data_IF_502732317680
#
_entry.id   IF_502732317680
#
_cell.length_a   1.000
_cell.length_b   1.000
_cell.length_c   1.000
_cell.angle_alpha   90.00
_cell.angle_beta   90.00
_cell.angle_gamma   90.00
#
_symmetry.space_group_name_H-M   'P 1'
#
loop_
_entity.id
_entity.type
_entity.pdbx_description
1 polymer ?
2 polymer ?
#
# COMPACT_ATOMS: atom_id res chain seq x y z
N UNK A 2 -18.07 -11.82 25.26
CA UNK A 2 -17.04 -11.13 24.50
C UNK A 2 -15.94 -12.09 24.07
N UNK A 3 -15.96 -12.46 22.79
CA UNK A 3 -14.97 -13.38 22.25
C UNK A 3 -14.32 -12.81 20.99
N UNK A 4 -13.33 -13.53 20.47
CA UNK A 4 -12.60 -13.09 19.28
C UNK A 4 -13.28 -13.57 18.01
N UNK A 5 -13.33 -12.71 17.00
CA UNK A 5 -13.91 -13.05 15.71
C UNK A 5 -13.04 -14.08 14.98
N UNK A 6 -13.63 -15.24 14.68
CA UNK A 6 -12.91 -16.34 14.06
C UNK A 6 -13.07 -16.34 12.55
N UNK A 7 -14.14 -15.73 12.07
CA UNK A 7 -14.46 -15.74 10.65
C UNK A 7 -13.51 -14.88 9.82
N UNK A 8 -13.18 -13.71 10.35
CA UNK A 8 -12.35 -12.75 9.63
C UNK A 8 -11.13 -12.32 10.43
N UNK A 9 -10.01 -12.04 9.73
CA UNK A 9 -8.81 -11.50 10.37
C UNK A 9 -9.04 -10.08 10.87
N UNK A 10 -8.37 -9.69 11.95
CA UNK A 10 -8.49 -8.34 12.49
C UNK A 10 -7.96 -7.33 11.48
N UNK A 11 -8.76 -6.28 11.20
CA UNK A 11 -8.42 -5.27 10.19
C UNK A 11 -7.14 -4.50 10.51
N UNK A 12 -6.87 -4.31 11.80
CA UNK A 12 -5.71 -3.55 12.23
C UNK A 12 -4.40 -4.31 11.99
N UNK A 13 -4.46 -5.64 12.06
CA UNK A 13 -3.27 -6.45 11.85
C UNK A 13 -3.01 -6.63 10.36
N UNK A 14 -4.08 -6.68 9.57
CA UNK A 14 -3.96 -6.80 8.12
C UNK A 14 -3.31 -5.55 7.54
N UNK A 15 -3.72 -4.40 8.06
CA UNK A 15 -3.18 -3.13 7.60
C UNK A 15 -1.72 -2.97 7.93
N UNK A 16 -1.37 -3.20 9.19
CA UNK A 16 0.01 -3.03 9.66
C UNK A 16 0.97 -4.00 8.97
N UNK A 17 0.53 -5.22 8.76
CA UNK A 17 1.36 -6.23 8.10
C UNK A 17 1.55 -5.89 6.63
N UNK A 18 0.53 -5.32 6.01
CA UNK A 18 0.60 -4.90 4.62
C UNK A 18 1.58 -3.75 4.44
N UNK A 19 1.44 -2.72 5.28
CA UNK A 19 2.31 -1.56 5.25
C UNK A 19 3.77 -1.97 5.44
N UNK A 20 3.99 -2.94 6.33
CA UNK A 20 5.32 -3.46 6.60
C UNK A 20 5.94 -4.08 5.36
N UNK A 21 5.15 -4.85 4.62
CA UNK A 21 5.64 -5.53 3.43
C UNK A 21 5.70 -4.61 2.21
N UNK A 22 4.76 -3.66 2.15
CA UNK A 22 4.67 -2.74 1.03
C UNK A 22 5.91 -1.88 0.87
N UNK A 23 6.29 -1.20 1.95
CA UNK A 23 7.44 -0.29 1.91
C UNK A 23 8.76 -1.04 1.95
N UNK A 24 8.73 -2.29 2.40
CA UNK A 24 9.93 -3.13 2.38
C UNK A 24 10.26 -3.51 0.94
N UNK A 25 9.24 -3.89 0.18
CA UNK A 25 9.40 -4.24 -1.22
C UNK A 25 9.76 -3.02 -2.05
N UNK A 26 9.28 -1.86 -1.62
CA UNK A 26 9.57 -0.61 -2.30
C UNK A 26 11.06 -0.26 -2.22
N UNK A 27 11.68 -0.67 -1.12
CA UNK A 27 13.11 -0.46 -0.92
C UNK A 27 13.93 -1.51 -1.66
N UNK A 28 13.44 -2.75 -1.64
CA UNK A 28 14.14 -3.86 -2.27
C UNK A 28 13.95 -3.88 -3.77
N UNK A 29 12.78 -4.32 -4.22
CA UNK A 29 12.48 -4.42 -5.64
C UNK A 29 11.20 -3.68 -6.00
N UNK A 30 11.32 -2.40 -6.40
CA UNK A 30 10.18 -1.56 -6.79
C UNK A 30 9.50 -2.05 -8.07
N UNK A 31 10.19 -2.87 -8.84
CA UNK A 31 9.66 -3.36 -10.11
C UNK A 31 8.62 -4.46 -9.91
N UNK A 32 8.60 -5.05 -8.71
CA UNK A 32 7.65 -6.11 -8.40
C UNK A 32 6.47 -5.56 -7.61
N UNK A 33 6.43 -4.25 -7.45
CA UNK A 33 5.41 -3.59 -6.64
C UNK A 33 4.02 -3.70 -7.28
N UNK A 34 3.98 -3.86 -8.59
CA UNK A 34 2.71 -3.92 -9.32
C UNK A 34 1.96 -5.22 -9.08
N UNK A 35 2.61 -6.16 -8.41
CA UNK A 35 2.01 -7.45 -8.10
C UNK A 35 1.02 -7.35 -6.94
N UNK A 36 0.96 -6.17 -6.32
CA UNK A 36 0.04 -5.92 -5.23
C UNK A 36 -1.33 -5.47 -5.75
N UNK A 37 -1.37 -5.06 -7.00
CA UNK A 37 -2.57 -4.47 -7.58
C UNK A 37 -3.27 -5.42 -8.55
N UNK A 38 -4.57 -5.20 -8.74
CA UNK A 38 -5.33 -5.98 -9.71
C UNK A 38 -5.51 -5.23 -11.01
N UNK A 39 -6.30 -5.78 -11.92
CA UNK A 39 -6.53 -5.16 -13.22
C UNK A 39 -7.69 -4.16 -13.16
N UNK A 40 -7.97 -3.66 -11.96
CA UNK A 40 -9.04 -2.68 -11.76
C UNK A 40 -8.68 -1.69 -10.65
N UNK A 41 -7.43 -1.74 -10.20
CA UNK A 41 -6.98 -0.89 -9.12
C UNK A 41 -6.63 0.52 -9.60
N UNK A 42 -6.42 1.42 -8.65
CA UNK A 42 -6.09 2.80 -8.97
C UNK A 42 -4.87 3.26 -8.18
N UNK A 43 -3.84 3.72 -8.89
CA UNK A 43 -2.62 4.19 -8.26
C UNK A 43 -2.36 5.67 -8.53
N UNK A 44 -2.30 6.46 -7.47
CA UNK A 44 -2.01 7.88 -7.59
C UNK A 44 -0.86 8.28 -6.67
N UNK A 45 0.23 8.75 -7.28
CA UNK A 45 1.40 9.17 -6.52
C UNK A 45 1.78 10.61 -6.87
N UNK A 46 1.04 11.57 -6.32
CA UNK A 46 1.26 12.97 -6.60
C UNK A 46 2.33 13.59 -5.71
N UNK A 47 3.19 14.41 -6.31
CA UNK A 47 3.12 14.71 -7.73
C UNK A 47 2.38 16.00 -8.01
N UNK A 58 -4.93 7.01 -12.77
CA UNK A 58 -4.33 5.80 -13.32
C UNK A 58 -5.13 4.56 -12.93
N UNK A 59 -5.73 3.91 -13.93
CA UNK A 59 -6.54 2.72 -13.68
C UNK A 59 -6.06 1.55 -14.53
N UNK A 60 -5.50 0.53 -13.89
CA UNK A 60 -4.99 -0.64 -14.59
C UNK A 60 -3.60 -1.02 -14.10
N UNK A 61 -3.42 -2.31 -13.83
CA UNK A 61 -2.16 -2.83 -13.30
C UNK A 61 -0.97 -2.52 -14.20
N UNK A 62 -1.17 -2.67 -15.51
CA UNK A 62 -0.11 -2.40 -16.48
C UNK A 62 0.30 -0.93 -16.48
N UNK A 63 -0.68 -0.06 -16.24
CA UNK A 63 -0.42 1.37 -16.16
C UNK A 63 0.27 1.73 -14.85
N UNK A 64 -0.02 0.95 -13.81
CA UNK A 64 0.60 1.16 -12.51
C UNK A 64 2.08 0.79 -12.56
N UNK A 65 2.38 -0.32 -13.22
CA UNK A 65 3.76 -0.78 -13.37
C UNK A 65 4.63 0.25 -14.09
N UNK A 66 4.10 0.82 -15.16
CA UNK A 66 4.82 1.86 -15.91
C UNK A 66 4.92 3.16 -15.10
N UNK A 67 3.94 3.37 -14.22
CA UNK A 67 3.91 4.57 -13.40
C UNK A 67 5.01 4.54 -12.34
N UNK A 68 5.18 3.39 -11.71
CA UNK A 68 6.19 3.21 -10.67
C UNK A 68 7.59 3.34 -11.25
N UNK A 69 7.81 2.72 -12.41
CA UNK A 69 9.11 2.77 -13.09
C UNK A 69 9.47 4.19 -13.52
N UNK A 70 8.44 5.00 -13.75
CA UNK A 70 8.65 6.39 -14.17
C UNK A 70 9.02 7.28 -12.98
N UNK A 71 8.87 6.74 -11.77
CA UNK A 71 9.21 7.48 -10.56
C UNK A 71 10.63 7.17 -10.11
N UNK A 72 11.12 5.99 -10.51
CA UNK A 72 12.49 5.55 -10.20
C UNK A 72 12.79 5.55 -8.71
N UNK A 73 12.42 4.46 -8.02
CA UNK A 73 12.70 4.33 -6.60
C UNK A 73 14.05 3.64 -6.38
N UNK A 74 15.07 4.43 -6.08
CA UNK A 74 16.41 3.91 -5.84
C UNK A 74 16.75 3.94 -4.35
N UNK A 75 16.71 2.77 -3.72
CA UNK A 75 16.98 2.63 -2.29
C UNK A 75 16.11 3.57 -1.47
N UNK A 76 14.80 3.35 -1.51
CA UNK A 76 13.85 4.22 -0.84
C UNK A 76 13.62 3.81 0.61
N UNK A 77 13.98 4.69 1.54
CA UNK A 77 13.80 4.42 2.96
C UNK A 77 12.55 5.11 3.48
N UNK A 78 11.82 4.42 4.36
CA UNK A 78 10.56 4.94 4.87
C UNK A 78 10.47 4.86 6.39
N UNK A 79 10.08 5.97 7.01
CA UNK A 79 9.85 6.00 8.45
C UNK A 79 8.35 6.16 8.75
N UNK A 80 7.69 5.06 9.04
CA UNK A 80 6.26 5.08 9.33
C UNK A 80 5.97 5.68 10.70
N UNK A 81 5.26 6.81 10.70
CA UNK A 81 4.94 7.51 11.94
C UNK A 81 3.58 7.10 12.51
N UNK A 82 2.66 6.72 11.62
CA UNK A 82 1.31 6.36 12.05
C UNK A 82 0.59 5.46 11.04
N UNK A 83 -0.12 4.47 11.56
CA UNK A 83 -0.93 3.58 10.74
C UNK A 83 -2.24 3.24 11.45
N UNK A 84 -3.35 3.45 10.75
CA UNK A 84 -4.66 3.08 11.28
C UNK A 84 -5.47 2.36 10.21
N UNK A 85 -6.01 1.20 10.55
CA UNK A 85 -6.75 0.38 9.59
C UNK A 85 -8.10 -0.06 10.15
N UNK A 86 -9.15 0.14 9.36
CA UNK A 86 -10.50 -0.25 9.75
C UNK A 86 -11.10 -1.18 8.72
N UNK A 87 -12.22 -1.82 9.09
CA UNK A 87 -12.95 -2.68 8.16
C UNK A 87 -13.96 -1.84 7.38
N UNK A 88 -14.06 -2.09 6.08
CA UNK A 88 -14.97 -1.33 5.23
C UNK A 88 -15.88 -2.24 4.40
N UNK A 89 -16.32 -1.74 3.25
CA UNK A 89 -17.29 -2.44 2.40
C UNK A 89 -16.78 -3.79 1.90
N UNK A 90 -17.69 -4.75 1.86
CA UNK A 90 -17.41 -6.11 1.38
C UNK A 90 -16.18 -6.73 2.05
N UNK A 91 -16.14 -6.62 3.38
CA UNK A 91 -15.08 -7.20 4.20
C UNK A 91 -13.69 -6.71 3.79
N UNK A 92 -13.62 -5.48 3.29
CA UNK A 92 -12.35 -4.90 2.89
C UNK A 92 -11.69 -4.16 4.03
N UNK A 93 -10.46 -3.70 3.81
CA UNK A 93 -9.73 -2.96 4.83
C UNK A 93 -9.21 -1.62 4.30
N UNK A 94 -9.57 -0.54 4.98
CA UNK A 94 -9.08 0.78 4.62
C UNK A 94 -7.96 1.21 5.57
N UNK A 95 -6.83 1.61 4.99
CA UNK A 95 -5.65 1.95 5.78
C UNK A 95 -5.18 3.39 5.52
N UNK A 96 -4.91 4.13 6.58
CA UNK A 96 -4.32 5.46 6.45
C UNK A 96 -2.90 5.48 7.02
N UNK A 97 -1.95 5.92 6.21
CA UNK A 97 -0.55 5.90 6.60
C UNK A 97 0.09 7.29 6.57
N UNK A 98 0.70 7.67 7.68
CA UNK A 98 1.46 8.91 7.76
C UNK A 98 2.91 8.61 8.12
N UNK A 99 3.84 9.31 7.48
CA UNK A 99 5.25 9.10 7.76
C UNK A 99 6.20 9.93 6.93
N UNK A 100 7.47 9.51 6.91
CA UNK A 100 8.51 10.21 6.20
C UNK A 100 9.06 9.35 5.06
N UNK A 101 9.41 9.99 3.94
CA UNK A 101 9.89 9.25 2.78
C UNK A 101 11.18 9.85 2.21
N UNK A 102 12.20 9.03 2.09
CA UNK A 102 13.47 9.46 1.51
C UNK A 102 13.89 8.54 0.37
N UNK A 103 13.97 9.10 -0.84
CA UNK A 103 14.31 8.31 -2.01
C UNK A 103 15.52 8.87 -2.76
N UNK A 104 16.44 7.98 -3.12
CA UNK A 104 17.63 8.34 -3.90
C UNK A 104 18.49 9.41 -3.23
N UNK A 105 18.67 9.28 -1.92
CA UNK A 105 19.54 10.19 -1.18
C UNK A 105 18.88 11.49 -0.78
N UNK A 106 17.73 11.77 -1.36
CA UNK A 106 16.97 12.98 -1.03
C UNK A 106 16.54 12.95 0.44
N UNK A 107 16.38 14.13 1.06
CA UNK A 107 16.02 14.13 2.48
C UNK A 107 14.55 13.76 2.71
N UNK A 108 14.19 13.57 3.97
CA UNK A 108 12.86 13.10 4.33
C UNK A 108 11.75 14.06 3.92
N UNK A 109 10.64 13.50 3.44
CA UNK A 109 9.47 14.28 3.08
C UNK A 109 8.22 13.68 3.69
N UNK A 110 7.48 14.50 4.45
CA UNK A 110 6.25 14.04 5.08
C UNK A 110 5.19 13.71 4.03
N UNK A 111 4.59 12.53 4.15
CA UNK A 111 3.57 12.11 3.20
C UNK A 111 2.35 11.51 3.89
N UNK A 112 1.27 11.37 3.14
CA UNK A 112 0.05 10.74 3.64
C UNK A 112 -0.50 9.78 2.60
N UNK A 113 -0.31 8.49 2.81
CA UNK A 113 -0.74 7.47 1.86
C UNK A 113 -1.91 6.66 2.38
N UNK A 114 -2.94 6.51 1.56
CA UNK A 114 -4.14 5.77 1.95
C UNK A 114 -4.40 4.57 1.04
N UNK A 115 -4.67 3.43 1.65
CA UNK A 115 -4.95 2.21 0.92
C UNK A 115 -6.36 1.68 1.15
N UNK A 116 -6.88 0.93 0.18
CA UNK A 116 -8.12 0.19 0.37
C UNK A 116 -7.85 -1.28 0.04
N UNK A 117 -7.58 -2.07 1.06
CA UNK A 117 -7.26 -3.48 0.87
C UNK A 117 -8.52 -4.30 0.61
N UNK A 118 -8.57 -4.93 -0.55
CA UNK A 118 -9.71 -5.75 -0.94
C UNK A 118 -9.36 -7.23 -0.93
N UNK A 119 -10.26 -8.07 -0.39
CA UNK A 119 -10.05 -9.52 -0.38
C UNK A 119 -9.97 -10.08 -1.79
N UNK A 120 -8.96 -10.91 -2.05
CA UNK A 120 -8.83 -11.58 -3.33
C UNK A 120 -10.04 -12.49 -3.53
N UNK A 121 -10.41 -12.73 -4.79
CA UNK A 121 -11.57 -13.54 -5.12
C UNK A 121 -11.66 -14.86 -4.37
N UNK A 122 -10.77 -15.78 -4.72
CA UNK A 122 -10.75 -17.11 -4.10
C UNK A 122 -9.47 -17.84 -4.47
N UNK A 123 -8.81 -18.50 -3.51
CA UNK A 123 -9.19 -18.51 -2.09
C UNK A 123 -7.90 -18.60 -1.26
N UNK A 124 -7.96 -18.23 0.03
CA UNK A 124 -9.01 -17.56 0.81
C UNK A 124 -8.57 -16.21 1.38
N UNK A 125 -7.81 -16.24 2.47
CA UNK A 125 -7.33 -15.03 3.13
C UNK A 125 -6.23 -14.31 2.36
N UNK A 126 -6.55 -13.88 1.15
CA UNK A 126 -5.60 -13.10 0.34
C UNK A 126 -6.20 -11.74 0.02
N UNK A 127 -5.36 -10.71 0.14
CA UNK A 127 -5.80 -9.34 -0.15
C UNK A 127 -4.98 -8.72 -1.27
N UNK A 128 -5.58 -7.75 -1.95
CA UNK A 128 -4.87 -6.98 -2.97
C UNK A 128 -5.23 -5.50 -2.83
N UNK A 129 -4.35 -4.63 -3.32
CA UNK A 129 -4.61 -3.20 -3.26
C UNK A 129 -5.65 -2.79 -4.29
N UNK A 130 -6.76 -2.24 -3.81
CA UNK A 130 -7.82 -1.79 -4.70
C UNK A 130 -7.69 -0.29 -4.96
N UNK A 131 -7.16 0.43 -3.97
CA UNK A 131 -6.95 1.87 -4.09
C UNK A 131 -5.64 2.29 -3.41
N UNK A 132 -4.88 3.15 -4.09
CA UNK A 132 -3.62 3.64 -3.57
C UNK A 132 -3.46 5.13 -3.88
N UNK A 133 -3.54 5.96 -2.84
CA UNK A 133 -3.44 7.40 -3.01
C UNK A 133 -2.30 7.99 -2.20
N UNK A 134 -1.32 8.57 -2.90
CA UNK A 134 -0.12 9.11 -2.27
C UNK A 134 -0.04 10.62 -2.47
N UNK A 135 0.26 11.34 -1.39
CA UNK A 135 0.39 12.80 -1.44
C UNK A 135 1.52 13.31 -0.56
N UNK A 136 2.41 14.12 -1.14
CA UNK A 136 3.44 14.79 -0.37
C UNK A 136 2.86 16.02 0.33
N UNK A 137 3.36 16.30 1.53
CA UNK A 137 2.84 17.42 2.32
C UNK A 137 3.31 18.77 1.80
N UNK A 138 4.58 18.83 1.39
CA UNK A 138 5.18 20.08 0.93
C UNK A 138 4.61 20.54 -0.41
N UNK A 139 3.93 19.65 -1.11
CA UNK A 139 3.34 19.96 -2.40
C UNK A 139 1.90 20.44 -2.24
N UNK A 140 1.28 20.12 -1.10
CA UNK A 140 -0.10 20.51 -0.85
C UNK A 140 -0.17 21.81 -0.05
N UNK A 141 0.47 21.83 1.11
CA UNK A 141 0.47 23.01 1.97
C UNK A 141 1.57 23.98 1.58
N UNK A 142 2.81 23.49 1.57
CA UNK A 142 3.95 24.31 1.22
C UNK A 142 5.26 23.71 1.68
N UNK B 1 -2.28 -15.03 5.67
CA UNK B 1 -2.39 -13.64 5.25
C UNK B 1 -1.37 -13.31 4.16
N UNK B 2 -1.82 -13.29 2.92
CA UNK B 2 -0.95 -12.98 1.79
C UNK B 2 -1.47 -11.77 1.02
N UNK B 3 -0.55 -11.04 0.40
CA UNK B 3 -0.91 -9.86 -0.37
C UNK B 3 -0.42 -9.96 -1.81
N UNK B 4 -1.37 -9.91 -2.75
CA UNK B 4 -1.04 -9.97 -4.16
C UNK B 4 -0.63 -11.35 -4.63
N UNK B 5 0.34 -11.40 -5.53
CA UNK B 5 0.81 -12.67 -6.09
C UNK B 5 2.04 -13.17 -5.35
N UNK B 6 2.05 -13.02 -4.03
CA UNK B 6 3.15 -13.49 -3.21
C UNK B 6 2.69 -14.53 -2.21
N UNK B 7 3.57 -15.47 -1.88
CA UNK B 7 3.27 -16.51 -0.91
C UNK B 7 4.05 -16.27 0.38
N UNK B 8 4.20 -15.01 0.75
CA UNK B 8 4.95 -14.62 1.93
C UNK B 8 4.09 -13.86 2.92
#
# INVERSE_FOLDING_TARGET
>A
GSHMVMEKPSPLLVGREFVRQYYTLLNKAPEYLHRFYGRNSSYVHGGVDASGKPQEAVYGQNDIHHKVLSLNFSECHTKIRHVDAHATLSDGVVVQVMGLLSNSGQPERKFMQTFVLAPEGSVPNKFYVHNDMFRYEDEVFG
>B
LTFGDFDE
#
